data_IF_256143627435
#
_entry.id   IF_256143627435
#
_cell.length_a   1.000
_cell.length_b   1.000
_cell.length_c   1.000
_cell.angle_alpha   90.00
_cell.angle_beta   90.00
_cell.angle_gamma   90.00
#
_symmetry.space_group_name_H-M   'P 1'
#
loop_
_entity.id
_entity.type
_entity.pdbx_description
1 polymer ?
#
# COMPACT_ATOMS: atom_id res chain seq x y z
N UNK A 1 8.40 -1.86 15.76
CA UNK A 1 9.33 -1.57 14.53
C UNK A 1 9.81 -3.13 13.72
N UNK A 2 9.18 -3.91 13.55
CA UNK A 2 9.62 -5.18 12.82
C UNK A 2 9.45 -4.91 11.46
N UNK A 3 8.20 -4.62 11.31
CA UNK A 3 7.52 -4.31 9.80
C UNK A 3 8.18 -2.81 9.09
N UNK A 4 8.65 -1.99 9.54
CA UNK A 4 9.03 -0.57 9.25
C UNK A 4 10.88 -0.35 9.48
N UNK A 5 11.24 -1.87 8.23
CA UNK A 5 12.42 -2.15 7.94
C UNK A 5 12.48 -2.87 6.38
N UNK A 6 14.14 -2.58 6.11
CA UNK A 6 13.97 -2.71 5.09
C UNK A 6 13.75 -4.73 5.07
N UNK A 7 13.80 -5.26 5.38
CA UNK A 7 13.40 -6.98 5.49
C UNK A 7 11.85 -6.80 5.36
N UNK A 8 10.97 -6.45 6.43
CA UNK A 8 9.81 -6.08 6.57
C UNK A 8 9.16 -5.37 5.32
N UNK A 9 9.68 -4.73 4.92
CA UNK A 9 9.38 -4.09 3.61
C UNK A 9 9.54 -5.01 2.33
N UNK A 10 10.32 -5.63 2.01
CA UNK A 10 10.68 -7.07 1.38
C UNK A 10 9.71 -8.14 1.67
N UNK A 11 9.09 -8.50 2.53
CA UNK A 11 8.07 -9.10 3.50
C UNK A 11 6.96 -8.78 2.55
N UNK A 12 6.42 -7.94 3.03
CA UNK A 12 5.14 -6.54 2.86
C UNK A 12 4.65 -7.15 1.21
N UNK A 13 5.94 -6.55 -0.03
CA UNK A 13 5.98 -6.44 -0.96
C UNK A 13 5.64 -8.16 -1.72
N UNK A 14 6.12 -9.17 -1.21
CA UNK A 14 6.28 -10.50 -1.52
C UNK A 14 4.72 -10.73 -1.42
N UNK A 15 4.12 -10.69 -0.78
CA UNK A 15 2.78 -10.62 0.37
C UNK A 15 1.66 -10.33 -0.77
N UNK A 16 1.88 -9.51 -0.69
CA UNK A 16 0.89 -7.99 -1.75
C UNK A 16 0.94 -8.79 -3.36
N UNK A 17 2.55 -9.39 -3.95
CA UNK A 17 2.60 -9.48 -4.99
C UNK A 17 2.00 -11.20 -5.18
N UNK A 18 1.85 -11.63 -4.01
CA UNK A 18 1.32 -12.94 -4.14
C UNK A 18 -0.43 -13.31 -3.65
N UNK A 19 -0.55 -12.48 -3.35
CA UNK A 19 -2.35 -12.10 -2.62
C UNK A 19 -3.25 -11.43 -3.45
N UNK A 20 -2.51 -9.93 -4.53
CA UNK A 20 -3.13 -8.91 -4.87
C UNK A 20 -2.29 -9.16 -6.27
N UNK A 21 -3.13 -10.43 -6.80
CA UNK A 21 -2.03 -10.60 -8.58
C UNK A 21 -2.07 -9.21 -9.42
N UNK A 22 -3.34 -8.74 -9.20
CA UNK A 22 -3.87 -7.51 -10.11
C UNK A 22 -2.99 -6.78 -9.61
N UNK A 23 -1.94 -6.57 -9.04
CA UNK A 23 -0.82 -5.74 -8.16
C UNK A 23 0.47 -6.18 -8.78
N UNK A 24 0.80 -6.07 -9.95
CA UNK A 24 1.70 -6.50 -10.70
C UNK A 24 3.68 -6.20 -10.01
N UNK A 25 3.54 -4.66 -9.89
CA UNK A 25 4.47 -4.37 -9.22
C UNK A 25 4.42 -4.15 -7.73
N UNK A 26 3.42 -4.69 -6.96
CA UNK A 26 3.31 -4.66 -5.35
C UNK A 26 2.51 -4.08 -5.15
N UNK A 27 2.67 -2.88 -3.93
CA UNK A 27 2.42 -1.91 -3.47
C UNK A 27 3.24 -0.50 -3.95
N UNK A 28 2.60 1.00 -3.96
CA UNK A 28 2.99 2.00 -4.48
C UNK A 28 4.07 2.44 -3.60
N UNK A 29 5.30 3.23 -3.96
CA UNK A 29 6.52 3.88 -3.01
C UNK A 29 5.47 4.52 -1.85
N UNK A 30 4.29 4.76 -2.10
CA UNK A 30 3.57 5.65 -0.45
C UNK A 30 3.44 4.94 -0.26
N UNK A 31 2.64 3.58 -0.41
CA UNK A 31 1.57 3.03 0.58
C UNK A 31 2.49 1.72 0.94
N UNK A 32 4.35 1.59 0.70
CA UNK A 32 4.81 0.38 1.57
C UNK A 32 5.44 1.00 2.85
N UNK A 33 5.37 2.36 3.13
CA UNK A 33 5.68 2.79 4.32
C UNK A 33 4.66 3.02 5.35
N UNK A 34 3.59 3.35 4.68
CA UNK A 34 1.99 3.26 5.39
C UNK A 34 1.77 2.37 6.19
N UNK A 35 1.70 0.98 5.23
CA UNK A 35 1.58 -0.20 5.41
C UNK A 35 2.39 -0.66 6.49
N UNK A 36 3.51 -0.32 6.48
CA UNK A 36 4.84 -1.00 7.40
C UNK A 36 4.44 -0.40 9.02
N UNK A 37 3.83 0.94 8.51
CA UNK A 37 3.43 1.59 10.13
C UNK A 37 2.22 0.91 10.91
N UNK A 38 1.30 1.05 10.08
CA UNK A 38 0.29 -0.05 10.23
C UNK A 38 0.74 -1.39 11.53
N UNK A 39 0.96 -2.14 9.98
CA UNK A 39 1.78 -3.22 10.57
C UNK A 39 2.73 -3.56 12.06
N UNK A 40 3.15 -2.71 12.46
CA UNK A 40 4.07 -2.13 13.55
C UNK A 40 3.04 -1.54 14.89
N UNK A 41 1.65 -1.81 14.37
CA UNK A 41 0.91 -1.27 15.42
C UNK A 41 0.53 0.81 15.43
N UNK A 42 1.21 1.43 14.58
CA UNK A 42 0.91 2.44 14.87
C UNK A 42 -0.40 3.10 14.35
N UNK A 43 -1.09 4.38 14.94
CA UNK A 43 -1.87 4.78 14.44
C UNK A 43 -1.56 5.50 13.28
N UNK A 44 -2.29 5.83 11.92
CA UNK A 44 -1.33 6.32 10.57
C UNK A 44 -3.23 7.15 10.40
N UNK A 45 -2.99 8.08 10.00
CA UNK A 45 -4.38 8.81 9.26
C UNK A 45 -3.68 9.24 7.91
N UNK A 46 -4.37 8.83 6.96
CA UNK A 46 -3.94 9.12 5.32
C UNK A 46 -4.79 9.39 4.61
N UNK A 47 -4.54 10.28 4.08
CA UNK A 47 -5.57 10.95 3.17
C UNK A 47 -4.85 11.27 1.82
N UNK A 48 -5.86 10.71 0.65
CA UNK A 48 -4.95 10.51 -0.68
C UNK A 48 -6.50 10.85 -1.56
N UNK A 49 -6.26 11.93 -2.42
CA UNK A 49 -7.18 12.07 -3.23
C UNK A 49 -7.56 11.01 -4.23
N UNK A 50 -8.87 10.56 -4.52
CA UNK A 50 -9.27 9.74 -5.29
C UNK A 50 -9.54 10.18 -6.56
N UNK A 51 -8.69 10.16 -7.31
CA UNK A 51 -8.11 11.31 -8.33
C UNK A 51 -7.39 10.27 -9.57
N UNK A 52 -7.58 9.22 -10.20
CA UNK A 52 -7.57 9.14 -11.45
C UNK A 52 -8.24 7.22 -11.82
N UNK A 53 -9.36 8.06 -12.76
CA UNK A 53 -10.36 7.11 -13.19
C UNK A 53 -12.01 6.77 -12.77
N UNK A 54 -12.53 8.23 -11.80
CA UNK A 54 -13.86 7.83 -11.58
C UNK A 54 -14.85 8.68 -12.86
N UNK A 55 -15.16 7.67 -13.66
CA UNK A 55 -15.48 7.96 -15.12
C UNK A 55 -16.94 8.48 -14.86
N UNK A 56 -16.63 10.04 -15.60
CA UNK A 56 -17.71 10.95 -15.48
C UNK A 56 -18.95 10.63 -16.75
N UNK A 57 -19.66 9.62 -16.11
CA UNK A 57 -21.08 9.43 -17.14
C UNK A 57 -22.05 10.20 -16.76
N UNK A 58 -22.38 11.19 -17.29
CA UNK A 58 -23.24 11.97 -17.43
C UNK A 58 -22.77 12.64 -18.71
N UNK A 59 -24.09 12.14 -20.37
CA UNK A 59 -25.07 13.02 -20.93
C UNK A 59 -24.88 14.67 -21.07
#
# INVERSE_FOLDING_TARGET
NKWNTPHGHFIIQKIVKKRCPDWQDGLRAWQLPIVAQILDGQHTVNITATGDGKALSST
#
